data_IF_072884706288
#
_entry.id   IF_072884706288
#
_cell.length_a   1.000
_cell.length_b   1.000
_cell.length_c   1.000
_cell.angle_alpha   90.00
_cell.angle_beta   90.00
_cell.angle_gamma   90.00
#
_symmetry.space_group_name_H-M   'P 1'
#
loop_
_entity.id
_entity.type
_entity.pdbx_description
1 polymer ?
#
# COMPACT_ATOMS: atom_id res chain seq x y z
N UNK A 1 -13.09 58.32 17.33
CA UNK A 1 -12.46 57.08 16.49
C UNK A 1 -13.21 56.12 16.93
N UNK A 2 -13.72 55.87 15.96
CA UNK A 2 -14.38 54.11 16.12
C UNK A 2 -13.13 53.19 15.62
N UNK A 3 -12.71 52.08 16.19
CA UNK A 3 -12.02 51.03 15.84
C UNK A 3 -12.71 50.07 15.34
N UNK A 4 -12.69 49.96 13.76
CA UNK A 4 -12.57 48.47 13.18
C UNK A 4 -12.08 47.59 13.65
N UNK A 5 -12.46 46.78 13.95
CA UNK A 5 -11.92 45.60 14.20
C UNK A 5 -12.88 44.68 13.41
N UNK A 6 -11.23 44.37 12.26
CA UNK A 6 -11.42 43.79 11.28
C UNK A 6 -11.40 41.89 11.82
N UNK A 7 -12.10 41.82 11.71
CA UNK A 7 -12.39 39.97 12.17
C UNK A 7 -12.17 39.32 10.53
N UNK A 8 -10.51 38.73 10.60
CA UNK A 8 -10.14 38.37 9.39
C UNK A 8 -11.09 36.85 9.15
N UNK A 9 -12.12 36.87 8.99
CA UNK A 9 -13.12 35.03 9.08
C UNK A 9 -11.98 34.77 7.74
N UNK A 10 -11.31 33.67 8.61
CA UNK A 10 -10.66 32.59 7.05
C UNK A 10 -12.05 32.13 6.90
N UNK A 11 -12.80 32.39 5.16
CA UNK A 11 -13.60 31.54 4.64
C UNK A 11 -13.15 30.43 4.24
N UNK A 12 -13.49 29.54 4.74
CA UNK A 12 -13.11 28.38 4.22
C UNK A 12 -13.36 28.27 2.62
N UNK A 13 -12.09 27.60 1.87
CA UNK A 13 -12.71 27.90 0.24
C UNK A 13 -12.98 26.62 -0.32
N UNK A 14 -12.33 25.44 0.39
CA UNK A 14 -12.97 23.92 -0.31
C UNK A 14 -13.39 23.31 1.23
N UNK A 15 -13.79 21.89 0.87
CA UNK A 15 -13.77 20.97 1.80
C UNK A 15 -14.72 19.86 1.00
N UNK A 16 -14.13 18.61 1.69
CA UNK A 16 -14.38 17.67 1.02
C UNK A 16 -14.17 16.38 1.87
N UNK A 17 -15.10 15.37 1.52
CA UNK A 17 -14.76 14.16 1.89
C UNK A 17 -14.60 12.58 0.91
N UNK A 18 -13.90 11.71 1.23
CA UNK A 18 -13.73 10.52 0.96
C UNK A 18 -13.71 9.34 1.75
N UNK A 19 -14.49 8.53 0.56
CA UNK A 19 -14.15 6.88 1.00
C UNK A 19 -13.29 5.90 0.14
N UNK A 20 -12.36 5.00 0.90
CA UNK A 20 -11.63 4.72 0.18
C UNK A 20 -12.31 3.15 0.35
N UNK A 21 -11.79 2.41 -0.54
CA UNK A 21 -12.47 0.84 -0.71
C UNK A 21 -11.13 -0.28 -1.28
N UNK A 22 -11.36 -1.39 -0.87
CA UNK A 22 -10.58 -2.06 -1.32
C UNK A 22 -11.48 -3.72 -1.39
N UNK A 23 -12.24 -3.33 -2.58
CA UNK A 23 -12.73 -4.67 -2.67
C UNK A 23 -14.47 -4.11 -2.20
N UNK A 24 -15.02 -5.14 -1.66
CA UNK A 24 -16.39 -4.81 -0.29
C UNK A 24 -16.04 -4.12 0.44
N UNK A 25 -14.73 -3.50 0.83
CA UNK A 25 -14.48 -3.35 2.28
C UNK A 25 -14.17 -1.38 1.84
N UNK A 26 -14.46 -1.01 3.26
CA UNK A 26 -14.44 0.31 3.28
C UNK A 26 -13.22 -0.07 4.69
N UNK A 27 -12.07 0.65 3.91
CA UNK A 27 -11.23 1.00 4.63
C UNK A 27 -10.69 2.59 5.53
N UNK A 28 -11.01 3.45 4.66
CA UNK A 28 -11.17 4.53 5.43
C UNK A 28 -12.45 5.42 4.79
N UNK A 29 -12.55 6.29 5.96
CA UNK A 29 -13.71 7.44 5.38
C UNK A 29 -12.16 9.30 6.14
N UNK A 30 -12.21 9.58 5.20
CA UNK A 30 -11.83 11.27 5.49
C UNK A 30 -12.94 12.35 4.79
N UNK A 31 -12.54 13.24 6.06
CA UNK A 31 -13.33 14.52 5.47
C UNK A 31 -12.06 15.77 5.86
N UNK A 32 -12.09 16.70 5.29
CA UNK A 32 -11.06 18.25 5.76
C UNK A 32 -11.88 19.33 4.76
N UNK A 33 -11.44 20.62 5.76
CA UNK A 33 -11.50 22.04 5.39
C UNK A 33 -10.06 22.64 4.48
N UNK A 34 -10.89 23.02 3.86
CA UNK A 34 -8.90 23.87 3.68
C UNK A 34 -9.59 25.42 3.22
N UNK A 35 -8.35 26.30 3.67
CA UNK A 35 -8.40 27.40 3.60
C UNK A 35 -7.30 27.84 2.58
N UNK A 36 -7.00 29.22 2.71
CA UNK A 36 -5.55 29.82 1.62
C UNK A 36 -4.14 29.66 2.29
N UNK A 37 -4.21 28.73 3.82
CA UNK A 37 -3.02 29.02 4.62
C UNK A 37 -3.00 28.00 5.38
N UNK A 38 -4.20 26.61 5.24
CA UNK A 38 -4.29 25.54 5.93
C UNK A 38 -5.50 24.20 5.54
N UNK A 39 -4.85 23.27 5.19
CA UNK A 39 -5.92 22.08 5.33
C UNK A 39 -6.24 21.34 6.77
N UNK A 40 -6.96 21.22 6.90
CA UNK A 40 -7.35 20.48 8.27
C UNK A 40 -8.54 19.01 8.46
N UNK A 41 -8.24 18.58 8.36
CA UNK A 41 -9.07 17.40 8.37
C UNK A 41 -8.99 16.31 9.88
N UNK A 42 -9.66 14.82 9.22
CA UNK A 42 -9.73 14.02 10.34
C UNK A 42 -10.07 12.74 8.96
N UNK A 43 -9.42 11.69 9.77
CA UNK A 43 -9.63 10.20 9.13
C UNK A 43 -9.72 8.96 9.81
N UNK A 44 -10.29 8.01 9.76
CA UNK A 44 -10.87 6.52 10.10
C UNK A 44 -10.25 5.66 9.62
N UNK A 45 -9.70 4.41 10.17
CA UNK A 45 -9.16 3.89 9.02
C UNK A 45 -9.05 2.13 10.05
N UNK A 46 -8.99 1.44 9.08
CA UNK A 46 -9.65 -0.10 9.74
C UNK A 46 -8.05 -0.87 9.92
N UNK A 47 -7.05 -0.80 9.36
CA UNK A 47 -5.95 -1.48 8.85
C UNK A 47 -4.72 -0.77 8.89
N UNK A 48 -3.73 -1.07 9.75
CA UNK A 48 -3.60 -2.54 10.29
C UNK A 48 -4.40 -2.87 11.52
N UNK A 49 -5.02 -1.80 12.11
CA UNK A 49 -5.58 -1.33 13.40
C UNK A 49 -6.69 -0.33 13.07
N UNK A 50 -7.67 -0.28 13.92
CA UNK A 50 -8.56 1.03 13.60
C UNK A 50 -8.02 2.16 14.28
N UNK A 51 -7.63 2.94 14.05
CA UNK A 51 -7.16 4.30 14.22
C UNK A 51 -7.97 5.50 13.62
N UNK A 52 -8.49 6.74 14.47
CA UNK A 52 -8.83 7.73 14.11
C UNK A 52 -7.53 9.29 13.68
N UNK A 53 -7.74 9.76 12.92
CA UNK A 53 -6.47 10.80 13.02
C UNK A 53 -7.02 12.26 12.72
N UNK A 54 -6.56 12.92 13.03
CA UNK A 54 -6.65 14.14 13.15
C UNK A 54 -5.60 14.83 12.64
N UNK A 55 -5.50 15.43 11.41
CA UNK A 55 -4.32 16.52 10.93
C UNK A 55 -4.27 17.68 10.63
N UNK A 56 -3.73 18.56 10.30
CA UNK A 56 -3.51 20.09 10.35
C UNK A 56 -2.15 20.05 9.67
N UNK A 57 -2.43 20.50 8.19
CA UNK A 57 -1.55 21.32 7.64
C UNK A 57 -0.97 22.88 7.00
N UNK A 58 -0.48 23.58 7.35
CA UNK A 58 0.33 24.55 7.26
C UNK A 58 0.73 24.74 5.97
N UNK A 59 0.20 25.64 5.40
CA UNK A 59 0.46 26.18 3.93
C UNK A 59 1.60 27.24 3.36
N UNK A 60 2.18 27.13 2.61
CA UNK A 60 2.89 28.17 2.15
C UNK A 60 2.23 29.31 0.89
N UNK A 61 2.16 30.26 0.66
CA UNK A 61 1.49 30.87 -0.43
C UNK A 61 1.77 30.21 -1.64
N UNK A 62 2.51 29.23 -2.14
CA UNK A 62 3.02 28.68 -3.33
C UNK A 62 1.90 27.39 -3.58
N UNK A 63 1.62 26.85 -2.54
CA UNK A 63 0.70 25.94 -1.75
C UNK A 63 1.97 24.02 -1.39
N UNK A 64 3.02 24.69 -1.12
CA UNK A 64 3.95 23.63 -0.39
C UNK A 64 3.62 24.04 1.15
N UNK A 65 4.04 22.87 1.33
CA UNK A 65 3.58 22.04 2.94
C UNK A 65 4.87 22.52 4.04
N UNK A 66 4.51 23.76 4.95
CA UNK A 66 5.70 24.00 5.67
C UNK A 66 5.35 23.57 7.24
N UNK A 67 4.34 23.13 7.42
CA UNK A 67 4.43 22.37 8.87
C UNK A 67 3.04 21.46 8.78
N UNK A 68 3.14 19.97 9.41
CA UNK A 68 1.73 19.09 9.87
C UNK A 68 1.91 18.83 11.20
N UNK A 69 1.04 18.83 11.37
CA UNK A 69 0.96 18.32 12.91
C UNK A 69 -0.30 16.90 12.55
N UNK A 70 -0.22 15.63 13.25
CA UNK A 70 -0.87 14.34 13.46
C UNK A 70 -1.14 13.86 14.83
N UNK A 71 -2.51 14.12 15.17
CA UNK A 71 -2.69 13.77 16.37
C UNK A 71 -3.67 12.27 16.19
N UNK A 72 -3.03 11.12 16.47
CA UNK A 72 -3.95 9.42 16.59
C UNK A 72 -4.19 9.03 17.73
N UNK A 73 -5.42 8.59 17.57
CA UNK A 73 -6.04 8.24 18.53
C UNK A 73 -6.38 6.62 18.06
N UNK A 74 -5.94 5.75 19.00
CA UNK A 74 -6.26 4.25 18.97
C UNK A 74 -7.40 3.55 19.57
N UNK A 75 -8.55 3.45 18.61
CA UNK A 75 -9.75 3.29 18.54
C UNK A 75 -10.43 1.95 19.19
N UNK A 76 -9.46 1.05 18.25
CA UNK A 76 -9.51 -0.37 18.17
C UNK A 76 -9.05 -1.05 19.37
N UNK A 77 -8.92 -0.34 20.45
CA UNK A 77 -8.05 -1.31 21.73
C UNK A 77 -6.50 -1.98 20.87
N UNK A 78 -5.82 -2.74 21.76
CA UNK A 78 -4.65 -3.49 21.57
C UNK A 78 -3.79 -2.52 21.83
N UNK A 79 -2.62 -2.70 22.19
CA UNK A 79 -0.98 -2.46 22.29
C UNK A 79 -0.85 -1.13 21.88
N UNK A 80 -0.18 -0.13 22.89
CA UNK A 80 0.41 0.90 22.75
C UNK A 80 -0.68 1.89 23.20
N UNK A 81 0.15 3.42 22.61
CA UNK A 81 -0.68 4.60 23.71
C UNK A 81 -2.08 4.80 22.89
N UNK A 82 -3.10 5.19 23.54
CA UNK A 82 -4.54 5.77 23.38
C UNK A 82 -4.14 6.91 22.07
N UNK A 83 -3.21 7.97 22.46
CA UNK A 83 -3.33 8.72 21.63
C UNK A 83 -1.56 9.05 21.29
N UNK A 84 -1.42 9.70 20.35
CA UNK A 84 0.04 10.15 19.92
C UNK A 84 0.01 11.14 18.98
N UNK A 85 1.33 12.47 19.45
CA UNK A 85 1.00 13.78 18.48
C UNK A 85 2.39 13.24 17.83
N UNK A 86 2.26 13.69 16.54
CA UNK A 86 3.49 14.05 16.13
C UNK A 86 3.34 15.15 14.89
N UNK A 87 4.62 16.17 14.60
CA UNK A 87 4.89 16.52 14.29
C UNK A 87 6.09 17.04 12.94
N UNK A 88 5.73 17.90 11.95
CA UNK A 88 7.16 17.98 11.29
C UNK A 88 6.71 19.72 10.67
N UNK A 89 8.25 20.16 10.98
CA UNK A 89 8.70 21.60 10.08
C UNK A 89 9.15 21.62 9.58
N UNK A 90 9.09 21.83 8.36
CA UNK A 90 9.90 21.92 6.80
C UNK A 90 10.34 23.57 6.74
N UNK A 91 11.89 23.69 7.07
CA UNK A 91 12.41 25.04 7.47
C UNK A 91 14.10 24.68 6.24
N UNK A 92 13.34 25.05 5.24
CA UNK A 92 14.45 25.37 3.97
C UNK A 92 14.71 23.93 3.28
N UNK A 93 16.39 23.35 3.57
CA UNK A 93 16.71 22.40 3.46
C UNK A 93 16.57 21.47 4.54
N UNK A 94 16.06 21.68 5.69
CA UNK A 94 15.55 20.35 6.78
C UNK A 94 14.33 20.37 7.19
N UNK A 95 13.75 19.13 7.60
CA UNK A 95 12.95 18.66 8.05
C UNK A 95 12.89 18.41 10.09
N UNK A 96 12.07 19.04 10.51
CA UNK A 96 12.13 19.11 11.67
C UNK A 96 11.38 18.21 12.48
N UNK A 97 11.71 16.85 12.85
CA UNK A 97 10.19 16.36 13.13
C UNK A 97 10.38 16.05 15.13
N UNK A 98 9.07 15.75 15.00
CA UNK A 98 8.64 15.92 16.94
C UNK A 98 7.81 14.67 17.27
N UNK A 99 8.17 13.37 17.75
CA UNK A 99 7.70 12.29 17.79
C UNK A 99 7.47 11.84 19.61
N UNK A 100 6.32 11.09 20.08
CA UNK A 100 6.27 11.20 21.43
C UNK A 100 7.17 9.68 21.65
N UNK A 101 8.18 10.01 22.91
CA UNK A 101 8.84 8.63 23.28
C UNK A 101 8.04 8.53 24.82
N UNK A 102 7.12 7.56 24.99
CA UNK A 102 6.64 7.29 26.75
C UNK A 102 6.52 9.05 27.04
N UNK A 103 6.63 9.48 28.33
CA UNK A 103 6.36 10.66 29.07
C UNK A 103 7.01 11.98 28.29
N UNK A 104 8.07 11.46 27.14
CA UNK A 104 8.91 13.05 26.58
C UNK A 104 8.82 12.76 24.91
N UNK A 105 9.85 13.12 24.38
CA UNK A 105 9.57 13.64 23.10
C UNK A 105 10.37 13.38 22.72
N UNK A 106 11.17 12.95 21.33
CA UNK A 106 12.06 12.76 20.51
C UNK A 106 11.96 13.70 19.31
N UNK A 107 13.18 14.61 19.28
CA UNK A 107 13.26 15.72 18.01
C UNK A 107 14.61 15.27 16.99
N UNK A 108 13.88 14.87 15.86
CA UNK A 108 14.83 14.40 14.87
C UNK A 108 15.05 15.52 13.72
N UNK A 109 16.06 15.56 13.09
CA UNK A 109 16.67 16.91 12.35
C UNK A 109 17.30 15.94 11.22
N UNK A 110 16.40 16.39 9.69
CA UNK A 110 16.58 15.57 8.80
C UNK A 110 17.02 16.62 7.35
N UNK A 111 18.10 16.46 6.84
CA UNK A 111 18.40 16.85 5.74
C UNK A 111 17.91 16.19 4.17
N UNK A 112 16.81 17.36 3.80
CA UNK A 112 15.90 17.40 2.66
C UNK A 112 16.14 18.39 1.68
N UNK A 113 15.52 17.65 0.49
CA UNK A 113 15.72 18.86 -0.71
C UNK A 113 14.41 19.69 -0.44
N UNK A 114 14.68 21.14 -1.03
CA UNK A 114 13.33 22.50 -1.11
C UNK A 114 12.65 21.74 -1.78
N UNK A 115 11.10 21.96 -1.14
CA UNK A 115 9.85 21.72 -1.64
C UNK A 115 9.43 19.51 -1.28
N UNK A 116 10.83 19.31 -0.58
CA UNK A 116 10.19 18.19 0.45
C UNK A 116 8.57 18.29 0.82
N UNK A 117 7.92 17.34 0.39
CA UNK A 117 6.44 17.36 1.32
C UNK A 117 6.52 15.94 2.02
N UNK A 118 5.37 16.20 3.29
CA UNK A 118 5.12 14.99 4.12
C UNK A 118 4.00 13.99 3.35
N UNK A 119 4.32 12.62 3.38
CA UNK A 119 3.46 11.58 2.47
C UNK A 119 2.76 10.52 3.98
N UNK A 120 1.91 10.87 3.72
CA UNK A 120 0.93 9.95 4.67
C UNK A 120 0.21 9.38 3.84
N UNK A 121 -0.14 7.61 3.88
CA UNK A 121 -1.20 7.26 3.27
C UNK A 121 -2.42 7.72 4.27
N UNK A 122 -3.48 6.96 2.63
CA UNK A 122 -4.51 7.44 2.95
C UNK A 122 -5.35 8.59 3.76
N UNK A 123 -4.47 9.59 3.70
CA UNK A 123 -4.68 10.77 3.38
C UNK A 123 -4.91 11.61 2.04
N UNK A 124 -5.84 11.89 1.41
CA UNK A 124 -6.42 12.38 0.14
C UNK A 124 -6.46 13.99 -0.22
N UNK A 125 -7.09 14.60 1.02
CA UNK A 125 -6.81 16.02 0.85
C UNK A 125 -4.95 16.20 0.96
N UNK A 126 -4.09 15.59 1.30
CA UNK A 126 -3.03 15.56 0.67
C UNK A 126 -2.50 15.39 -0.52
N UNK A 127 -3.06 14.13 -0.81
CA UNK A 127 -3.31 13.51 -2.13
C UNK A 127 -3.61 15.34 -3.41
N UNK A 128 -4.82 15.30 -3.59
CA UNK A 128 -4.93 16.77 -3.86
C UNK A 128 -4.14 17.92 -3.56
N UNK A 129 -4.00 18.62 -2.51
CA UNK A 129 -2.82 19.33 -2.16
C UNK A 129 -1.40 19.63 -3.23
N UNK A 130 -1.26 18.18 -3.25
CA UNK A 130 0.38 17.93 -3.85
C UNK A 130 0.00 18.13 -5.68
N UNK A 131 -1.25 17.54 -5.94
CA UNK A 131 -1.76 17.40 -6.71
C UNK A 131 -1.77 18.55 -7.93
N UNK A 132 -2.56 19.59 -6.92
CA UNK A 132 -2.82 21.18 -7.19
C UNK A 132 -1.55 21.67 -7.67
N UNK A 133 -0.42 21.65 -6.30
CA UNK A 133 0.54 22.17 -6.52
C UNK A 133 1.95 21.40 -7.59
N UNK A 134 1.17 20.49 -8.20
CA UNK A 134 2.25 19.62 -9.59
C UNK A 134 1.41 20.23 -10.51
N UNK A 135 0.06 20.51 -10.62
CA UNK A 135 -0.34 21.54 -11.56
C UNK A 135 -0.08 22.61 -11.97
N UNK A 136 0.28 23.46 -10.85
CA UNK A 136 0.38 24.98 -10.78
C UNK A 136 1.88 25.29 -11.37
N UNK A 137 2.56 24.14 -11.48
CA UNK A 137 4.24 24.27 -12.14
C UNK A 137 4.36 24.51 -13.52
N UNK A 138 2.76 23.90 -14.12
CA UNK A 138 2.71 24.01 -15.49
C UNK A 138 3.44 22.85 -16.45
N UNK A 139 4.27 21.91 -15.44
CA UNK A 139 5.69 21.20 -16.30
C UNK A 139 4.10 19.91 -15.95
N UNK A 140 4.69 18.79 -17.53
CA UNK A 140 3.85 17.54 -17.52
C UNK A 140 4.17 16.58 -16.70
N UNK A 141 5.67 16.72 -16.44
CA UNK A 141 6.40 15.91 -15.22
C UNK A 141 6.72 16.72 -13.83
N UNK A 142 6.33 16.62 -12.77
CA UNK A 142 7.29 16.92 -11.61
C UNK A 142 7.99 15.73 -11.17
N UNK A 143 9.02 16.03 -10.56
CA UNK A 143 9.74 15.47 -9.70
C UNK A 143 9.53 15.49 -8.48
N UNK A 144 9.38 14.91 -7.59
CA UNK A 144 9.47 15.31 -5.74
C UNK A 144 9.92 14.40 -4.56
N UNK A 145 10.56 15.07 -3.75
CA UNK A 145 10.90 14.01 -2.70
C UNK A 145 9.57 14.06 -1.36
N UNK A 146 9.67 12.83 -0.67
CA UNK A 146 8.44 12.79 -0.18
C UNK A 146 8.99 12.36 1.39
N UNK A 147 8.83 12.63 2.74
CA UNK A 147 9.28 12.21 3.86
C UNK A 147 8.14 11.22 4.57
N UNK A 148 8.30 10.32 4.16
CA UNK A 148 7.39 9.25 4.86
C UNK A 148 7.30 8.83 6.56
N UNK A 149 8.66 8.80 7.46
CA UNK A 149 9.27 8.68 8.36
C UNK A 149 10.00 9.40 8.63
N UNK A 150 10.55 9.20 10.28
CA UNK A 150 11.07 10.46 11.02
C UNK A 150 12.69 10.46 10.22
N UNK A 151 13.12 9.36 9.53
CA UNK A 151 14.41 9.33 9.25
C UNK A 151 14.57 9.06 7.79
N UNK A 152 13.21 9.06 6.88
CA UNK A 152 13.33 8.35 5.92
C UNK A 152 12.35 9.33 4.64
N UNK A 153 13.42 9.47 3.31
CA UNK A 153 12.42 9.88 2.13
C UNK A 153 12.46 8.93 1.02
N UNK A 154 11.54 9.30 -0.16
CA UNK A 154 11.70 8.73 -1.22
C UNK A 154 11.42 9.58 -2.13
N UNK A 155 12.33 9.28 -3.57
CA UNK A 155 11.63 10.01 -4.66
C UNK A 155 10.68 9.41 -5.72
N UNK A 156 9.91 10.38 -6.24
CA UNK A 156 9.34 10.37 -7.52
C UNK A 156 8.86 11.39 -8.08
N UNK A 157 7.94 11.07 -8.86
CA UNK A 157 7.45 11.94 -9.85
C UNK A 157 5.85 11.62 -9.92
N UNK A 158 5.19 13.13 -10.44
CA UNK A 158 3.61 13.55 -10.93
C UNK A 158 3.43 13.66 -12.44
N UNK A 159 2.89 13.17 -12.98
CA UNK A 159 3.24 13.16 -14.51
C UNK A 159 1.49 13.32 -15.22
N UNK A 160 1.46 14.34 -16.10
CA UNK A 160 -0.07 13.99 -16.51
C UNK A 160 -0.29 13.21 -17.41
N UNK A 161 -1.29 12.33 -17.59
CA UNK A 161 -1.86 11.50 -18.52
C UNK A 161 -3.18 11.55 -20.00
N UNK A 162 -2.94 12.54 -19.52
CA UNK A 162 -3.82 13.28 -20.51
C UNK A 162 -5.52 13.54 -19.66
N UNK A 163 -5.75 15.04 -20.64
CA UNK A 163 -6.91 15.61 -19.71
C UNK A 163 -6.43 16.25 -18.39
N UNK A 164 -7.74 15.86 -17.37
CA UNK A 164 -7.53 16.23 -16.16
C UNK A 164 -6.85 15.10 -15.16
N UNK A 165 -6.48 13.96 -15.57
CA UNK A 165 -5.80 12.86 -15.29
C UNK A 165 -4.49 12.86 -14.90
N UNK A 166 -3.80 12.48 -13.67
CA UNK A 166 -2.46 12.53 -13.14
C UNK A 166 -2.06 11.47 -12.84
N UNK A 167 -0.76 10.91 -12.70
CA UNK A 167 -0.02 9.47 -12.28
C UNK A 167 0.88 9.97 -11.12
N UNK A 168 0.56 9.28 -9.74
CA UNK A 168 1.69 9.33 -9.06
C UNK A 168 2.65 8.23 -8.56
N UNK A 169 3.78 8.46 -8.54
CA UNK A 169 4.77 7.35 -8.74
C UNK A 169 5.87 7.64 -7.78
N UNK A 170 6.06 6.70 -6.87
CA UNK A 170 7.67 6.41 -6.41
C UNK A 170 8.60 5.62 -6.98
N UNK A 171 9.75 6.36 -7.61
CA UNK A 171 10.92 5.46 -8.53
C UNK A 171 11.89 5.42 -7.48
N UNK A 172 12.31 6.00 -6.88
CA UNK A 172 13.07 5.95 -5.81
C UNK A 172 13.91 6.14 -4.11
N UNK A 173 13.91 5.56 -3.44
CA UNK A 173 14.27 5.20 -1.82
C UNK A 173 13.35 3.93 -1.64
N UNK A 174 12.53 3.96 -0.86
CA UNK A 174 12.14 2.86 -0.08
C UNK A 174 10.74 2.64 -0.17
N UNK A 175 10.18 3.39 -1.16
CA UNK A 175 8.78 3.64 -1.64
C UNK A 175 8.79 3.23 -3.02
N UNK A 176 9.92 2.88 -3.52
CA UNK A 176 10.09 2.79 -5.20
C UNK A 176 8.97 1.39 -5.38
N UNK A 177 8.44 1.51 -6.30
CA UNK A 177 7.75 0.50 -6.84
C UNK A 177 6.25 0.76 -5.95
N UNK A 178 5.97 1.73 -4.93
CA UNK A 178 4.89 2.01 -4.55
C UNK A 178 4.02 2.53 -5.24
N UNK A 179 2.66 2.50 -6.02
CA UNK A 179 2.14 3.20 -7.41
C UNK A 179 2.18 2.18 -8.53
N UNK A 180 1.91 2.46 -9.63
CA UNK A 180 1.29 3.71 -9.77
C UNK A 180 -0.22 4.14 -9.16
N UNK A 181 -0.01 5.61 -8.40
CA UNK A 181 -1.79 6.25 -8.20
C UNK A 181 -2.42 6.71 -9.79
N UNK A 182 -3.11 6.24 -9.80
CA UNK A 182 -4.25 7.05 -10.78
C UNK A 182 -4.86 7.89 -10.06
N UNK A 183 -5.24 9.31 -10.43
CA UNK A 183 -6.17 10.17 -10.28
C UNK A 183 -6.84 11.19 -11.33
N UNK A 184 -7.84 12.19 -10.93
CA UNK A 184 -8.03 12.98 -11.54
C UNK A 184 -8.57 14.33 -10.40
N UNK A 185 -8.30 15.42 -10.96
CA UNK A 185 -8.61 16.83 -10.30
C UNK A 185 -9.37 17.46 -11.67
N UNK A 186 -10.46 17.99 -11.03
CA UNK A 186 -11.46 18.53 -11.81
C UNK A 186 -10.82 19.96 -12.29
N UNK A 187 -11.08 20.92 -12.85
CA UNK A 187 -11.05 22.52 -13.14
C UNK A 187 -10.86 23.18 -11.91
N UNK A 188 -11.21 23.04 -10.94
CA UNK A 188 -11.35 24.05 -9.50
C UNK A 188 -9.83 23.29 -8.93
N UNK A 189 -9.57 21.92 -8.80
CA UNK A 189 -8.23 21.44 -8.78
C UNK A 189 -9.01 20.71 -7.48
N UNK A 190 -9.86 19.85 -7.57
CA UNK A 190 -10.67 19.40 -6.43
C UNK A 190 -10.49 17.67 -7.04
N UNK A 191 -9.90 16.80 -6.01
CA UNK A 191 -10.19 15.37 -6.09
C UNK A 191 -11.17 14.86 -6.65
N UNK A 192 -11.12 14.37 -7.46
CA UNK A 192 -12.71 13.51 -7.37
C UNK A 192 -12.86 12.33 -7.82
N UNK A 193 -11.96 11.69 -7.85
CA UNK A 193 -11.45 10.10 -7.81
C UNK A 193 -9.73 9.89 -7.93
N UNK A 194 -9.58 8.60 -7.40
CA UNK A 194 -7.98 7.96 -7.04
C UNK A 194 -8.41 6.34 -7.43
N UNK A 195 -7.59 5.95 -8.23
CA UNK A 195 -7.37 4.13 -7.98
C UNK A 195 -5.95 4.19 -7.67
N UNK A 196 -5.75 2.75 -7.10
CA UNK A 196 -3.84 2.48 -6.35
C UNK A 196 -4.35 0.95 -6.98
N UNK A 197 -5.39 0.35 -8.35
CA UNK A 197 -4.97 -0.98 -9.05
C UNK A 197 -3.67 -0.95 -9.78
N UNK A 198 -2.86 -0.08 -10.25
CA UNK A 198 -1.33 -0.56 -10.85
C UNK A 198 -0.63 -0.95 -9.36
N UNK A 199 -0.86 -0.35 -8.18
CA UNK A 199 0.00 -0.59 -7.00
C UNK A 199 -0.45 -1.76 -5.79
N UNK A 200 0.74 -2.00 -4.90
CA UNK A 200 0.10 -3.06 -4.25
C UNK A 200 -1.06 -2.85 -3.42
N UNK A 201 -1.50 -1.32 -2.94
CA UNK A 201 -2.43 -0.80 -2.36
C UNK A 201 -3.65 -1.31 -2.62
N UNK A 202 -4.12 -1.29 -4.63
CA UNK A 202 -4.94 -1.62 -4.78
C UNK A 202 -6.67 -1.05 -4.52
N UNK A 203 -6.21 -0.06 -3.93
CA UNK A 203 -7.48 1.20 -3.45
C UNK A 203 -8.31 1.64 -4.35
N UNK A 204 -9.83 1.79 -4.21
CA UNK A 204 -10.37 2.81 -5.07
C UNK A 204 -11.14 4.03 -4.14
N UNK A 205 -10.67 5.43 -4.41
CA UNK A 205 -10.74 6.46 -3.46
C UNK A 205 -12.13 7.35 -4.52
N UNK A 206 -13.62 7.68 -3.75
CA UNK A 206 -13.78 8.42 -4.35
C UNK A 206 -14.47 9.55 -3.46
N UNK A 207 -14.60 11.11 -4.36
CA UNK A 207 -14.89 11.86 -3.30
C UNK A 207 -16.31 11.93 -3.18
N UNK A 208 -16.97 12.12 -2.20
CA UNK A 208 -18.20 11.96 -1.79
C UNK A 208 -18.62 13.43 -0.79
N UNK A 209 -20.09 13.94 -0.55
CA UNK A 209 -20.74 15.08 -0.47
C UNK A 209 -20.13 14.95 1.56
N UNK A 210 -20.19 14.06 1.94
CA UNK A 210 -20.40 13.75 3.35
C UNK A 210 -19.82 12.71 3.79
N UNK A 211 -19.16 12.37 4.87
CA UNK A 211 -19.22 10.85 5.57
C UNK A 211 -19.55 11.19 6.94
N UNK A 212 -20.15 10.19 7.54
CA UNK A 212 -20.54 10.10 8.57
C UNK A 212 -19.53 9.71 10.14
N UNK A 213 -18.82 10.38 10.39
CA UNK A 213 -17.01 10.41 10.58
C UNK A 213 -17.34 9.35 12.33
N UNK A 214 -18.50 10.37 13.59
CA UNK A 214 -18.75 9.39 14.27
C UNK A 214 -19.06 8.08 14.36
N UNK A 215 -19.94 7.64 13.74
CA UNK A 215 -20.78 6.18 13.26
C UNK A 215 -19.50 5.42 12.78
N UNK A 216 -18.77 6.04 11.88
CA UNK A 216 -17.60 5.45 11.08
C UNK A 216 -16.47 5.17 12.31
N UNK A 217 -16.01 5.90 12.96
CA UNK A 217 -15.31 5.99 14.35
C UNK A 217 -15.55 4.53 15.28
N UNK A 218 -17.01 4.46 15.81
CA UNK A 218 -17.85 3.47 16.53
C UNK A 218 -17.17 2.30 16.00
N UNK A 219 -17.93 2.12 15.17
CA UNK A 219 -18.07 0.98 13.73
C UNK A 219 -16.51 0.37 13.40
N UNK A 220 -15.36 1.09 12.85
CA UNK A 220 -14.27 0.86 12.47
C UNK A 220 -13.68 0.11 14.13
N UNK A 221 -14.09 0.99 15.21
CA UNK A 221 -12.96 0.47 16.56
C UNK A 221 -13.66 -1.16 16.54
N UNK A 222 -14.73 -1.38 16.34
CA UNK A 222 -15.63 -2.77 17.08
C UNK A 222 -15.38 -3.86 15.44
N UNK A 223 -14.76 -3.31 14.37
CA UNK A 223 -14.85 -4.03 13.14
C UNK A 223 -13.47 -3.60 12.60
N UNK A 224 -12.51 -3.99 13.01
CA UNK A 224 -11.02 -3.90 12.59
C UNK A 224 -10.82 -5.11 11.24
N UNK A 225 -10.58 -4.12 10.48
CA UNK A 225 -10.04 -5.31 8.99
C UNK A 225 -8.81 -6.28 9.33
N UNK A 226 -7.75 -5.85 10.37
CA UNK A 226 -6.50 -6.16 10.61
C UNK A 226 -5.62 -6.09 9.45
N UNK A 227 -4.48 -6.99 9.04
CA UNK A 227 -3.73 -6.98 7.99
C UNK A 227 -4.26 -7.12 7.12
N UNK A 228 -4.39 -6.56 6.00
CA UNK A 228 -4.64 -6.94 4.31
C UNK A 228 -4.38 -7.96 3.98
N UNK A 229 -3.22 -8.34 4.07
CA UNK A 229 -2.73 -9.57 3.49
C UNK A 229 -1.18 -10.10 4.56
N UNK A 230 -1.96 -10.79 5.65
CA UNK A 230 -0.97 -11.19 6.42
C UNK A 230 0.10 -12.16 6.08
N UNK A 231 1.32 -12.63 7.14
CA UNK A 231 2.01 -13.52 6.39
C UNK A 231 2.19 -14.61 6.74
N UNK A 232 2.47 -15.38 6.32
CA UNK A 232 1.97 -17.28 6.78
C UNK A 232 3.47 -17.66 6.25
N UNK A 233 3.23 -19.19 6.25
CA UNK A 233 4.99 -19.93 6.39
C UNK A 233 4.08 -21.24 6.09
N UNK A 234 3.74 -21.95 5.00
CA UNK A 234 3.66 -23.11 4.69
C UNK A 234 4.96 -23.96 5.02
N UNK A 235 5.03 -25.15 5.78
CA UNK A 235 6.04 -25.69 5.95
C UNK A 235 6.11 -27.32 5.50
N UNK A 236 6.85 -28.10 5.33
CA UNK A 236 6.68 -29.81 5.44
C UNK A 236 7.90 -30.56 5.99
N UNK A 237 7.84 -31.47 5.60
CA UNK A 237 9.22 -32.61 5.90
C UNK A 237 9.32 -32.89 4.44
N UNK A 238 10.36 -32.96 3.50
CA UNK A 238 10.70 -33.47 2.57
C UNK A 238 11.73 -34.22 2.39
N UNK A 239 11.80 -35.59 2.44
CA UNK A 239 13.09 -36.30 2.50
C UNK A 239 14.04 -36.37 3.74
N UNK A 240 13.32 -36.28 5.72
CA UNK A 240 13.70 -35.95 6.00
C UNK A 240 14.38 -34.19 6.50
N UNK A 241 13.73 -32.98 5.94
CA UNK A 241 14.39 -32.25 6.34
C UNK A 241 13.00 -30.94 6.03
N UNK A 242 13.60 -30.12 6.72
CA UNK A 242 12.43 -28.94 6.64
C UNK A 242 12.35 -28.35 5.56
N UNK A 243 11.33 -28.08 4.50
CA UNK A 243 11.51 -27.00 3.61
C UNK A 243 10.07 -26.09 3.64
N UNK A 244 10.19 -24.82 3.53
CA UNK A 244 9.32 -23.89 3.89
C UNK A 244 8.72 -22.85 2.94
N UNK A 245 7.99 -22.24 2.79
CA UNK A 245 7.57 -21.09 1.94
C UNK A 245 6.96 -20.23 2.81
N UNK A 246 7.68 -18.84 2.72
CA UNK A 246 7.01 -17.47 3.60
C UNK A 246 6.48 -16.95 2.64
N UNK A 247 5.10 -16.22 2.53
CA UNK A 247 4.40 -15.92 1.85
C UNK A 247 3.33 -14.16 2.59
N UNK A 248 2.66 -13.79 1.97
CA UNK A 248 1.37 -13.20 2.02
C UNK A 248 0.55 -13.81 1.76
N UNK A 249 -0.69 -12.98 2.43
CA UNK A 249 -2.17 -14.14 2.10
C UNK A 249 -3.03 -12.91 1.96
N UNK A 250 -3.03 -12.47 0.57
CA UNK A 250 -4.12 -11.50 0.05
C UNK A 250 -5.86 -12.30 0.00
N UNK A 251 -6.92 -11.40 0.48
CA UNK A 251 -8.21 -11.75 0.53
C UNK A 251 -8.38 -11.09 -0.83
N UNK A 252 -9.22 -11.91 -1.06
CA UNK A 252 -10.26 -11.21 -2.24
C UNK A 252 -10.93 -10.44 -2.32
N UNK A 253 -12.17 -10.57 -1.26
CA UNK A 253 -13.12 -9.50 -0.96
C UNK A 253 -14.09 -8.76 -1.80
N UNK A 254 -14.43 -10.16 -2.57
CA UNK A 254 -15.51 -9.97 -3.57
C UNK A 254 -14.89 -8.84 -4.84
N UNK A 255 -13.15 -9.38 -5.34
CA UNK A 255 -13.22 -8.87 -6.47
C UNK A 255 -12.53 -10.21 -7.38
N UNK A 256 -12.78 -9.73 -8.61
CA UNK A 256 -12.23 -11.36 -9.76
C UNK A 256 -10.60 -11.12 -9.57
N UNK A 257 -10.20 -12.21 -9.03
CA UNK A 257 -8.10 -12.11 -9.24
C UNK A 257 -7.68 -12.48 -10.79
N UNK A 258 -8.14 -13.43 -10.96
CA UNK A 258 -7.03 -13.96 -12.17
C UNK A 258 -7.21 -13.11 -13.74
N UNK A 259 -7.14 -12.58 -14.59
CA UNK A 259 -7.32 -12.36 -15.80
C UNK A 259 -8.04 -10.40 -15.52
N UNK A 260 -8.32 -9.72 -13.79
CA UNK A 260 -8.93 -9.07 -13.86
C UNK A 260 -7.90 -8.37 -12.92
N UNK A 261 -7.48 -8.72 -11.52
CA UNK A 261 -6.59 -8.15 -10.70
C UNK A 261 -5.06 -8.38 -11.12
N UNK A 262 -4.99 -9.94 -11.59
CA UNK A 262 -3.79 -10.35 -11.76
C UNK A 262 -3.81 -10.83 -12.89
N UNK A 263 -3.64 -9.77 -14.08
CA UNK A 263 -3.65 -10.10 -15.42
C UNK A 263 -2.96 -11.06 -15.96
N UNK A 264 -3.94 -11.49 -17.16
CA UNK A 264 -3.60 -12.91 -18.04
C UNK A 264 -2.12 -12.79 -18.49
N UNK A 265 -1.13 -13.30 -18.84
CA UNK A 265 0.28 -13.56 -19.17
C UNK A 265 0.71 -12.88 -18.57
N UNK A 266 0.97 -12.10 -17.28
CA UNK A 266 1.55 -11.53 -16.40
C UNK A 266 2.44 -12.20 -15.41
N UNK A 267 3.53 -12.16 -15.15
CA UNK A 267 4.29 -12.84 -13.82
C UNK A 267 3.12 -11.99 -12.85
N UNK A 268 2.73 -12.61 -11.61
CA UNK A 268 2.28 -12.37 -10.34
C UNK A 268 3.19 -12.79 -9.37
N UNK A 269 3.52 -12.29 -8.19
CA UNK A 269 4.75 -12.61 -6.56
C UNK A 269 3.81 -13.87 -6.21
N UNK A 270 3.14 -14.54 -6.53
CA UNK A 270 2.48 -15.91 -5.78
C UNK A 270 2.43 -15.04 -4.29
N UNK A 271 1.22 -14.19 -4.51
CA UNK A 271 1.17 -13.42 -3.22
C UNK A 271 0.67 -12.20 -2.90
N UNK A 272 1.17 -11.16 -2.15
CA UNK A 272 1.10 -9.47 -1.75
C UNK A 272 2.66 -9.28 -1.19
N UNK A 273 2.65 -7.85 -0.61
CA UNK A 273 3.70 -7.19 -0.37
C UNK A 273 5.13 -7.73 -0.73
N UNK A 274 6.06 -8.40 -0.12
CA UNK A 274 7.35 -8.74 -0.33
C UNK A 274 7.11 -10.11 -1.61
N UNK A 275 7.66 -10.63 -1.95
CA UNK A 275 8.06 -11.53 -3.25
C UNK A 275 7.59 -12.78 -2.24
N UNK A 276 7.17 -14.48 -2.58
CA UNK A 276 6.68 -15.38 -2.21
C UNK A 276 8.16 -16.15 -2.05
N UNK A 277 8.41 -16.41 -0.72
CA UNK A 277 10.21 -16.92 -0.32
C UNK A 277 9.85 -18.84 -0.33
N UNK A 278 11.18 -19.58 -0.89
CA UNK A 278 11.35 -20.57 -1.01
C UNK A 278 12.14 -20.47 0.06
N UNK A 279 12.42 -21.67 0.95
CA UNK A 279 13.64 -21.99 1.58
C UNK A 279 14.16 -23.88 1.45
N UNK A 280 14.76 -24.31 1.32
CA UNK A 280 14.91 -26.06 1.16
C UNK A 280 16.49 -25.77 1.38
N UNK A 281 16.65 -26.88 2.76
CA UNK A 281 18.30 -27.25 2.98
C UNK A 281 18.87 -28.66 2.26
N UNK A 282 18.16 -29.47 1.17
CA UNK A 282 18.06 -29.73 0.43
C UNK A 282 17.54 -29.88 -1.27
N UNK A 283 18.16 -30.58 -2.06
CA UNK A 283 17.86 -30.66 -3.37
C UNK A 283 16.64 -31.46 -3.68
N UNK A 284 15.79 -30.51 -4.35
CA UNK A 284 13.97 -30.42 -4.51
C UNK A 284 14.27 -31.12 -6.26
N UNK A 285 13.19 -31.87 -6.38
CA UNK A 285 12.89 -31.88 -7.98
C UNK A 285 11.07 -31.53 -8.11
N UNK A 286 11.25 -30.34 -8.50
CA UNK A 286 10.24 -29.55 -8.42
C UNK A 286 9.58 -29.14 -9.86
N UNK A 287 7.93 -30.01 -10.41
CA UNK A 287 7.63 -29.77 -11.51
C UNK A 287 8.52 -30.50 -12.50
N UNK A 288 9.60 -31.75 -11.95
CA UNK A 288 10.27 -32.38 -12.84
C UNK A 288 11.74 -31.68 -13.27
N UNK A 289 11.87 -30.59 -12.55
CA UNK A 289 13.05 -29.98 -12.72
C UNK A 289 13.99 -29.69 -11.53
N UNK A 290 15.29 -29.71 -11.23
CA UNK A 290 15.99 -29.96 -10.26
C UNK A 290 16.03 -27.97 -9.73
N UNK A 291 15.65 -28.67 -8.68
CA UNK A 291 16.25 -27.14 -7.69
C UNK A 291 17.03 -27.36 -6.56
N UNK A 292 18.87 -26.70 -6.60
CA UNK A 292 19.77 -27.32 -5.25
C UNK A 292 19.15 -26.82 -3.98
N UNK A 293 19.43 -27.22 -3.07
CA UNK A 293 19.08 -26.54 -1.77
C UNK A 293 19.69 -24.83 -1.57
N UNK A 294 19.02 -24.20 -1.07
CA UNK A 294 19.30 -22.98 -1.40
C UNK A 294 17.35 -21.99 -0.65
N UNK A 295 17.63 -20.36 -1.32
CA UNK A 295 16.60 -19.81 -0.83
C UNK A 295 16.45 -19.16 -2.87
N UNK A 296 14.94 -18.77 -2.70
CA UNK A 296 14.49 -18.83 -4.12
C UNK A 296 13.20 -17.91 -3.49
N UNK A 297 12.62 -16.96 -4.53
CA UNK A 297 11.68 -16.64 -4.60
C UNK A 297 11.07 -17.07 -5.82
N UNK A 298 9.09 -17.70 -5.55
CA UNK A 298 8.55 -18.06 -5.96
C UNK A 298 7.59 -16.94 -6.71
N UNK A 299 7.19 -17.07 -8.22
CA UNK A 299 6.37 -16.23 -8.97
C UNK A 299 5.31 -17.27 -9.86
N UNK A 300 4.55 -16.75 -10.09
CA UNK A 300 3.75 -17.35 -11.20
C UNK A 300 2.92 -16.34 -12.41
N UNK A 301 3.06 -17.76 -13.18
CA UNK A 301 2.74 -16.72 -14.69
C UNK A 301 0.97 -17.47 -14.93
N UNK A 302 -0.08 -16.75 -14.55
CA UNK A 302 -1.25 -17.48 -14.90
C UNK A 302 -1.23 -16.92 -16.65
N UNK A 303 -2.06 -18.20 -17.06
CA UNK A 303 -2.46 -17.53 -18.39
C UNK A 303 -4.16 -19.06 -18.28
N UNK A 304 -4.91 -18.33 -19.48
CA UNK A 304 -6.44 -19.06 -19.48
C UNK A 304 -5.90 -20.33 -19.94
N UNK A 305 -5.40 -20.43 -20.50
CA UNK A 305 -4.99 -22.07 -21.74
C UNK A 305 -3.52 -22.95 -20.28
N UNK A 306 -2.94 -22.54 -19.29
CA UNK A 306 -1.70 -22.91 -18.80
C UNK A 306 -0.69 -22.26 -18.00
N UNK A 307 -0.88 -22.86 -16.40
CA UNK A 307 -0.18 -22.13 -15.47
C UNK A 307 1.58 -22.48 -15.46
N UNK A 308 2.31 -21.01 -15.13
CA UNK A 308 3.89 -22.17 -14.81
C UNK A 308 3.44 -21.53 -12.97
N UNK A 309 4.98 -22.30 -12.80
CA UNK A 309 5.33 -21.57 -10.98
C UNK A 309 6.62 -21.63 -11.89
N UNK A 310 7.38 -20.65 -11.47
CA UNK A 310 8.47 -19.53 -11.93
C UNK A 310 9.29 -19.79 -10.53
N UNK A 311 11.11 -20.15 -10.27
CA UNK A 311 11.60 -20.31 -9.30
C UNK A 311 12.55 -19.56 -9.79
N UNK A 312 12.75 -18.02 -8.88
CA UNK A 312 14.23 -17.41 -9.38
C UNK A 312 14.99 -17.27 -8.56
N UNK A 313 16.37 -17.03 -8.42
CA UNK A 313 16.98 -16.73 -7.83
C UNK A 313 17.32 -15.60 -6.58
N UNK A 314 16.72 -15.15 -6.70
CA UNK A 314 16.52 -13.76 -6.30
C UNK A 314 15.80 -14.14 -4.80
N UNK A 315 15.95 -13.48 -3.68
CA UNK A 315 15.05 -13.55 -2.63
C UNK A 315 15.05 -12.21 -1.82
N UNK A 316 14.62 -12.79 -1.07
CA UNK A 316 14.37 -10.88 -0.19
C UNK A 316 13.87 -9.99 -0.39
N UNK A 317 13.44 -9.81 -2.17
CA UNK A 317 13.22 -8.54 -2.60
C UNK A 317 11.92 -8.24 -2.48
N UNK A 318 10.89 -6.88 -3.13
CA UNK A 318 10.29 -6.39 -2.76
C UNK A 318 9.06 -6.99 -4.27
N UNK A 319 7.46 -7.54 -3.80
CA UNK A 319 7.04 -7.88 -4.58
C UNK A 319 6.81 -7.70 -6.25
N UNK A 320 7.46 -6.65 -6.27
CA UNK A 320 7.48 -6.04 -7.88
C UNK A 320 8.93 -5.83 -8.16
N UNK A 321 9.71 -6.08 -7.88
CA UNK A 321 11.18 -6.19 -8.42
C UNK A 321 11.24 -7.95 -8.93
N UNK A 322 10.93 -8.12 -10.13
CA UNK A 322 10.73 -9.44 -10.92
C UNK A 322 12.45 -9.07 -11.55
N UNK A 323 13.25 -10.13 -11.97
CA UNK A 323 14.30 -10.26 -12.70
C UNK A 323 14.17 -11.19 -13.35
N UNK A 324 13.93 -11.38 -14.31
CA UNK A 324 13.11 -12.67 -15.16
C UNK A 324 14.63 -13.47 -15.47
N UNK A 325 15.60 -12.36 -15.61
CA UNK A 325 17.70 -13.21 -15.93
C UNK A 325 17.59 -13.94 -14.79
N UNK A 326 16.80 -14.18 -13.51
CA UNK A 326 17.33 -14.48 -12.48
C UNK A 326 16.38 -15.81 -12.46
N UNK A 327 15.55 -16.50 -13.32
CA UNK A 327 14.90 -17.47 -13.49
C UNK A 327 15.79 -18.93 -13.57
N UNK A 328 15.42 -19.59 -12.26
CA UNK A 328 15.97 -20.65 -12.41
C UNK A 328 15.20 -21.72 -13.08
N UNK A 329 14.14 -21.94 -12.91
CA UNK A 329 13.02 -22.75 -13.69
C UNK A 329 11.37 -22.39 -13.91
N UNK A 330 11.56 -22.50 -15.25
CA UNK A 330 9.39 -22.45 -15.10
C UNK A 330 8.83 -23.77 -15.27
N UNK A 331 8.26 -24.02 -14.55
CA UNK A 331 7.58 -25.42 -14.85
C UNK A 331 6.25 -25.41 -15.06
N UNK A 332 5.52 -26.39 -15.69
CA UNK A 332 3.97 -26.66 -15.66
C UNK A 332 3.55 -26.74 -14.51
N UNK A 333 1.93 -25.56 -14.15
CA UNK A 333 1.36 -26.34 -13.18
C UNK A 333 -0.23 -26.72 -13.36
N UNK A 334 -0.72 -27.91 -12.82
CA UNK A 334 -1.68 -28.29 -13.00
C UNK A 334 -2.70 -27.67 -12.48
N UNK A 335 -3.68 -27.04 -12.80
CA UNK A 335 -5.17 -26.25 -12.77
C UNK A 335 -6.34 -26.77 -12.41
N UNK A 336 -6.99 -26.36 -11.46
CA UNK A 336 -8.32 -26.74 -11.64
C UNK A 336 -8.86 -25.33 -10.83
N UNK A 337 -10.51 -25.77 -11.26
CA UNK A 337 -11.28 -24.79 -11.42
C UNK A 337 -12.19 -25.22 -9.91
N UNK A 338 -11.80 -24.51 -9.14
CA UNK A 338 -12.78 -24.16 -7.75
C UNK A 338 -14.27 -24.32 -7.47
N UNK A 339 -15.05 -24.87 -7.24
CA UNK A 339 -16.57 -24.84 -6.96
C UNK A 339 -16.98 -24.06 -6.06
N UNK A 340 -15.95 -23.67 -5.00
CA UNK A 340 -16.27 -22.30 -3.89
C UNK A 340 -15.34 -21.64 -4.21
N UNK A 341 -15.10 -20.28 -4.32
CA UNK A 341 -14.18 -18.91 -4.65
C UNK A 341 -12.84 -19.47 -3.45
N UNK A 342 -11.98 -19.91 -2.95
CA UNK A 342 -11.46 -19.48 -1.81
C UNK A 342 -11.15 -18.21 -1.35
N UNK A 343 -11.33 -17.59 -0.59
CA UNK A 343 -11.14 -16.36 -0.25
C UNK A 343 -9.96 -15.75 0.37
N UNK A 344 -8.80 -16.49 0.96
CA UNK A 344 -7.70 -16.01 1.56
C UNK A 344 -6.57 -16.87 1.12
N UNK A 345 -5.44 -15.95 0.13
CA UNK A 345 -4.72 -16.76 -0.74
C UNK A 345 -4.30 -17.84 0.00
N UNK A 346 -3.64 -19.06 0.08
CA UNK A 346 -3.63 -20.46 0.65
C UNK A 346 -2.23 -21.10 -0.68
N UNK A 347 -1.09 -21.24 0.41
CA UNK A 347 -0.18 -22.19 -0.42
C UNK A 347 0.01 -23.13 0.66
N UNK A 348 0.36 -24.75 0.17
CA UNK A 348 0.18 -25.90 0.96
C UNK A 348 1.11 -26.90 0.42
N UNK A 349 1.66 -27.51 1.19
CA UNK A 349 2.24 -28.89 0.92
C UNK A 349 1.24 -30.07 0.83
N UNK A 350 1.26 -30.62 -0.28
CA UNK A 350 -0.13 -31.96 -0.01
C UNK A 350 0.08 -33.01 -0.38
N UNK A 351 -0.29 -34.42 0.06
CA UNK A 351 -1.28 -34.56 1.26
C UNK A 351 0.12 -34.08 2.30
N UNK A 352 -0.18 -33.94 3.37
CA UNK A 352 0.76 -32.83 4.31
C UNK A 352 1.43 -33.85 5.08
N UNK A 353 0.96 -34.82 5.59
CA UNK A 353 1.85 -36.66 5.90
C UNK A 353 3.14 -36.90 4.97
N UNK A 354 2.98 -36.67 4.01
CA UNK A 354 3.49 -37.58 2.62
C UNK A 354 3.94 -35.93 1.33
N UNK A 355 4.33 -35.21 1.71
CA UNK A 355 4.12 -33.81 0.07
C UNK A 355 4.74 -34.26 -1.01
N UNK A 356 3.85 -34.71 -1.81
CA UNK A 356 4.02 -34.88 -3.29
C UNK A 356 3.90 -33.64 -4.42
N UNK A 357 2.87 -32.82 -3.63
CA UNK A 357 2.77 -31.74 -4.44
C UNK A 357 3.00 -29.91 -3.43
N UNK A 358 3.43 -28.87 -4.37
CA UNK A 358 3.27 -27.86 -3.56
C UNK A 358 1.55 -27.15 -3.80
N UNK A 359 0.56 -27.11 -3.67
CA UNK A 359 -0.34 -26.25 -3.74
C UNK A 359 -1.03 -24.94 -3.98
N UNK A 360 -1.56 -24.25 -4.55
CA UNK A 360 -2.05 -23.33 -4.32
C UNK A 360 -3.19 -22.49 -4.74
N UNK A 361 -4.11 -21.62 -3.92
CA UNK A 361 -5.35 -21.95 -4.02
C UNK A 361 -5.86 -20.24 -3.54
N UNK A 362 -6.62 -19.40 -4.68
CA UNK A 362 -7.04 -18.74 -4.76
C UNK A 362 -8.39 -18.08 -5.52
N UNK A 363 -9.58 -17.62 -5.07
CA UNK A 363 -10.33 -16.75 -5.96
C UNK A 363 -11.17 -18.45 -6.59
N UNK A 364 -11.42 -18.65 -7.89
CA UNK A 364 -11.96 -19.98 -7.84
C UNK A 364 -11.10 -21.13 -8.64
N UNK A 365 -9.62 -21.10 -8.38
CA UNK A 365 -8.47 -21.93 -9.14
C UNK A 365 -7.62 -22.18 -7.78
N UNK A 366 -7.24 -23.42 -8.50
CA UNK A 366 -5.96 -24.42 -7.52
C UNK A 366 -5.09 -24.51 -8.47
N UNK A 367 -4.16 -24.07 -8.27
CA UNK A 367 -3.17 -24.77 -9.31
C UNK A 367 -1.78 -25.80 -8.04
N UNK A 368 -1.72 -26.78 -9.17
CA UNK A 368 -0.40 -27.57 -8.37
C UNK A 368 0.73 -28.04 -8.94
N UNK A 369 2.42 -28.21 -8.08
CA UNK A 369 3.13 -28.97 -9.09
C UNK A 369 3.67 -29.99 -8.16
N UNK A 370 4.31 -30.86 -8.81
CA UNK A 370 4.60 -31.87 -7.95
C UNK A 370 6.47 -31.27 -7.13
N UNK A 371 6.40 -32.07 -6.44
CA UNK A 371 7.85 -31.62 -5.36
C UNK A 371 8.16 -33.56 -4.65
N UNK A 372 9.34 -33.34 -4.82
CA UNK A 372 10.06 -34.70 -4.31
C UNK A 372 11.65 -33.91 -3.77
N UNK A 373 12.49 -35.22 -2.79
CA UNK A 373 13.04 -35.03 -2.84
C UNK A 373 13.86 -35.31 -4.02
N UNK A 374 15.14 -34.72 -4.28
CA UNK A 374 16.06 -35.30 -5.72
C UNK A 374 16.53 -36.49 -5.08
#
# INVERSE_FOLDING_TARGET
MLALLLTLSFAVQDSAAFVTRLGNDTVTLEQYKRTATQLRGEYVIRTPRSLHRIYTFDLNPDGSIRHIEIVTHNIGGGPGPMETKNSVDFSGDTAIMVSPRGDSSVTTKLAVPRGTFPFQFYVYGLMEQIGRWARGTGKDSVRFTALYSADRTSGGYIRKRGGDTLVFMFDEGQLAGVGPFTFRLDRQGHLTWLTGKGSTLQVEVQRVTSVPMAQATQSFASRPLGQLSPRDTARATIGGSEVWIDYSRPTRRGRDIFGTLEPWNKVWRTGANAATQLETPVDLVIGGATVPAGKYTLWTLPSPTGWKLIINKQNGQWGTEYHPEQDLIRVDAKTEALATPVEQFVIAFEPASTPSAITFAWDKVRYSVPVAKK
#
